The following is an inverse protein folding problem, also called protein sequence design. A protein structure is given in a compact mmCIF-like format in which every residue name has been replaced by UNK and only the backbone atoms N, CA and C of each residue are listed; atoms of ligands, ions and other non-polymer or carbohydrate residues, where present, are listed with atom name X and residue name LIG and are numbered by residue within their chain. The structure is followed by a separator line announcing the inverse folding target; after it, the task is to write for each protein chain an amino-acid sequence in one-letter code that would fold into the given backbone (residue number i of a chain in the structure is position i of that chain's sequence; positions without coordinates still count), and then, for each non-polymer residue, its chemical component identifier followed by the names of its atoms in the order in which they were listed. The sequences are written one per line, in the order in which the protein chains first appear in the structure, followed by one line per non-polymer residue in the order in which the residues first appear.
data_IF_155933823687
#
_entry.id   IF_155933823687
#
_cell.length_a   1.000
_cell.length_b   1.000
_cell.length_c   1.000
_cell.angle_alpha   90.00
_cell.angle_beta   90.00
_cell.angle_gamma   90.00
#
_symmetry.space_group_name_H-M   'P 1'
#
loop_
_entity.id
_entity.type
_entity.pdbx_description
1 polymer ?
#
# COMPACT_ATOMS: atom_id res chain seq x y z
N UNK A 1 -21.16 50.75 -39.23
CA UNK A 1 -20.67 49.79 -40.49
C UNK A 1 -18.74 50.22 -39.77
N UNK A 2 -18.96 48.85 -39.38
CA UNK A 2 -17.72 47.87 -38.99
C UNK A 2 -18.00 47.43 -37.55
N UNK A 3 -17.88 45.83 -38.36
CA UNK A 3 -17.92 44.84 -37.43
C UNK A 3 -17.31 44.35 -36.47
N UNK A 4 -17.30 44.71 -35.05
CA UNK A 4 -16.75 43.47 -34.03
C UNK A 4 -17.31 42.33 -34.16
N UNK A 5 -16.09 41.66 -35.08
CA UNK A 5 -16.30 40.29 -35.27
C UNK A 5 -16.29 39.94 -32.92
N UNK A 6 -17.14 39.11 -33.32
CA UNK A 6 -17.65 38.03 -31.89
C UNK A 6 -16.22 36.72 -32.06
N UNK A 7 -15.64 37.07 -31.27
CA UNK A 7 -14.36 36.22 -31.19
C UNK A 7 -15.44 34.91 -30.67
N UNK A 8 -15.48 33.81 -31.49
CA UNK A 8 -16.11 32.42 -30.89
C UNK A 8 -15.12 31.92 -30.18
N UNK A 9 -16.01 30.99 -29.14
CA UNK A 9 -15.13 30.73 -27.43
C UNK A 9 -13.85 29.61 -27.91
N UNK A 10 -12.88 29.86 -28.07
CA UNK A 10 -11.82 28.76 -28.82
C UNK A 10 -12.00 27.64 -27.27
N UNK A 11 -12.87 26.47 -28.53
CA UNK A 11 -12.65 25.03 -27.82
C UNK A 11 -11.53 24.82 -27.82
N UNK A 12 -10.53 25.14 -26.60
CA UNK A 12 -9.36 24.72 -25.81
C UNK A 12 -9.46 23.57 -25.57
N UNK A 13 -9.18 22.22 -25.98
CA UNK A 13 -8.97 21.06 -25.84
C UNK A 13 -9.10 20.99 -24.07
N UNK A 14 -9.62 20.37 -22.88
CA UNK A 14 -9.35 20.57 -22.06
C UNK A 14 -8.30 19.29 -21.48
N UNK A 15 -7.53 19.00 -22.28
CA UNK A 15 -6.44 18.51 -22.46
C UNK A 15 -5.10 19.75 -23.06
N UNK A 16 -5.73 20.18 -23.73
CA UNK A 16 -4.61 21.48 -24.12
C UNK A 16 -4.75 22.74 -22.29
N UNK A 17 -5.28 23.08 -22.06
CA UNK A 17 -6.15 24.00 -20.50
C UNK A 17 -5.21 23.45 -19.40
N UNK A 18 -5.14 22.15 -19.54
CA UNK A 18 -3.95 20.57 -18.40
C UNK A 18 -2.70 20.71 -18.45
N UNK A 19 -2.75 20.95 -19.74
CA UNK A 19 -0.82 21.01 -20.17
C UNK A 19 -0.48 22.63 -19.98
N UNK A 20 -1.21 23.18 -20.37
CA UNK A 20 -0.38 24.85 -19.79
C UNK A 20 -0.90 24.75 -18.39
N UNK A 21 -1.84 24.88 -18.12
CA UNK A 21 -1.89 24.89 -16.29
C UNK A 21 -0.29 23.78 -15.85
N UNK A 22 -0.04 22.82 -16.16
CA UNK A 22 0.99 21.82 -16.34
C UNK A 22 2.33 22.73 -16.38
N UNK A 23 2.36 23.75 -17.38
CA UNK A 23 3.42 24.10 -17.66
C UNK A 23 4.27 25.48 -16.64
N UNK A 24 2.55 25.98 -16.27
CA UNK A 24 2.67 27.07 -15.26
C UNK A 24 3.05 26.74 -14.10
N UNK A 25 3.09 26.05 -13.76
CA UNK A 25 3.46 25.30 -11.78
C UNK A 25 4.84 25.28 -12.03
N UNK A 26 5.43 26.24 -11.78
CA UNK A 26 6.64 26.76 -11.47
C UNK A 26 7.51 25.82 -11.03
N UNK A 27 8.66 25.28 -11.66
CA UNK A 27 9.02 24.04 -11.19
C UNK A 27 9.85 24.20 -10.10
N UNK A 28 9.13 23.29 -8.57
CA UNK A 28 9.87 23.43 -7.88
C UNK A 28 10.53 22.14 -7.74
N UNK A 29 11.70 23.31 -7.57
CA UNK A 29 13.05 22.54 -7.65
C UNK A 29 13.25 21.61 -6.10
N UNK A 30 13.24 20.18 -6.55
CA UNK A 30 13.24 19.29 -5.85
C UNK A 30 14.43 18.85 -5.41
N UNK A 31 14.56 18.79 -3.63
CA UNK A 31 15.69 19.26 -3.00
C UNK A 31 15.94 17.07 -3.04
N UNK A 32 17.40 17.06 -3.08
CA UNK A 32 17.94 15.98 -3.05
C UNK A 32 17.23 15.16 -1.71
N UNK A 33 16.98 13.87 -1.55
CA UNK A 33 16.58 12.82 -0.35
C UNK A 33 18.31 12.51 0.70
N UNK A 34 19.02 13.13 0.41
CA UNK A 34 20.51 13.40 1.09
C UNK A 34 20.08 14.39 1.76
N UNK A 35 19.57 15.59 1.01
CA UNK A 35 19.76 16.89 1.87
C UNK A 35 18.63 16.86 2.14
N UNK A 36 17.63 15.98 2.15
CA UNK A 36 16.53 16.43 3.65
C UNK A 36 17.03 15.56 4.70
N UNK A 37 17.57 14.83 4.78
CA UNK A 37 18.55 14.37 6.04
C UNK A 37 19.81 14.70 6.54
N UNK A 38 19.97 15.99 5.91
CA UNK A 38 21.11 16.62 6.09
C UNK A 38 21.19 17.00 8.05
N UNK A 39 20.02 17.64 8.08
CA UNK A 39 20.17 17.73 10.13
C UNK A 39 19.45 16.21 10.76
N UNK A 40 19.98 14.96 10.38
CA UNK A 40 20.12 13.97 11.23
C UNK A 40 21.77 13.65 11.69
N UNK A 41 21.46 13.67 13.28
CA UNK A 41 22.38 13.61 13.99
C UNK A 41 22.87 12.04 13.96
N UNK A 42 23.96 11.95 14.74
CA UNK A 42 24.20 10.16 14.97
C UNK A 42 23.45 9.26 15.44
N UNK A 43 22.58 10.02 16.90
CA UNK A 43 22.01 9.46 17.66
C UNK A 43 20.32 8.53 16.36
N UNK A 44 19.95 9.82 15.36
CA UNK A 44 18.94 9.83 14.36
C UNK A 44 19.03 9.24 13.20
N UNK A 45 20.73 8.96 12.64
CA UNK A 45 21.18 8.12 11.47
C UNK A 45 21.02 6.91 12.64
N UNK A 46 21.13 6.28 13.56
CA UNK A 46 21.07 5.40 14.34
C UNK A 46 19.80 4.63 14.22
N UNK A 47 18.66 5.70 14.67
CA UNK A 47 16.95 5.15 14.50
C UNK A 47 16.67 4.86 13.09
N UNK A 48 17.32 5.69 12.40
CA UNK A 48 16.86 5.26 11.03
C UNK A 48 17.22 4.06 10.65
N UNK A 49 18.63 3.77 10.77
CA UNK A 49 18.67 2.11 10.06
C UNK A 49 18.07 1.57 11.00
N UNK A 50 18.46 1.64 12.19
CA UNK A 50 17.87 0.25 12.95
C UNK A 50 16.02 0.45 12.68
N UNK A 51 15.25 1.29 12.01
CA UNK A 51 13.74 1.29 11.41
C UNK A 51 14.16 1.23 10.33
N UNK A 52 14.69 1.16 9.67
CA UNK A 52 14.98 0.74 7.88
C UNK A 52 15.26 -0.89 8.03
N UNK A 53 15.86 -1.63 9.19
CA UNK A 53 15.63 -2.71 9.08
C UNK A 53 14.48 -3.58 9.77
N UNK A 54 14.25 -3.03 10.21
CA UNK A 54 12.29 -3.35 11.27
C UNK A 54 11.52 -3.52 10.25
N UNK A 55 11.53 -2.21 9.47
CA UNK A 55 10.92 -2.76 7.91
C UNK A 55 11.13 -3.38 7.52
N UNK A 56 12.39 -4.12 6.47
CA UNK A 56 13.03 -4.85 5.74
C UNK A 56 11.92 -6.22 6.20
N UNK A 57 12.35 -6.62 7.77
CA UNK A 57 11.59 -7.32 8.56
C UNK A 57 10.05 -7.60 8.53
N UNK A 58 9.50 -6.68 9.00
CA UNK A 58 8.06 -6.55 8.73
C UNK A 58 7.30 -6.81 7.17
N UNK A 59 8.21 -6.38 6.20
CA UNK A 59 8.06 -6.50 4.63
C UNK A 59 7.93 -8.12 4.38
N UNK A 60 8.94 -8.84 5.01
CA UNK A 60 8.81 -9.81 4.68
C UNK A 60 8.07 -10.86 5.41
N UNK A 61 7.62 -10.75 6.61
CA UNK A 61 6.81 -11.45 7.13
C UNK A 61 5.59 -11.91 6.97
N UNK A 62 4.92 -10.91 5.61
CA UNK A 62 3.89 -11.41 5.43
C UNK A 62 3.94 -12.66 4.03
N UNK A 63 4.98 -11.93 3.35
CA UNK A 63 5.02 -13.76 2.60
C UNK A 63 5.03 -14.56 2.73
N UNK A 64 6.47 -15.01 3.93
CA UNK A 64 6.73 -15.97 4.29
C UNK A 64 5.92 -17.02 4.98
N UNK A 65 4.79 -16.14 5.79
CA UNK A 65 3.39 -16.49 6.76
C UNK A 65 2.75 -17.14 5.87
N UNK A 66 2.52 -16.30 4.90
CA UNK A 66 1.67 -17.12 3.48
C UNK A 66 2.39 -18.85 3.56
N UNK A 67 2.94 -18.43 2.85
CA UNK A 67 4.25 -20.14 2.02
C UNK A 67 3.57 -21.17 3.48
N UNK A 68 3.95 -20.76 5.26
CA UNK A 68 3.73 -21.71 5.85
C UNK A 68 2.67 -21.77 6.22
N UNK A 69 1.78 -21.18 6.01
CA UNK A 69 0.57 -21.48 5.77
C UNK A 69 -0.34 -22.28 4.89
N UNK A 70 0.48 -21.98 3.57
CA UNK A 70 0.21 -23.17 2.22
C UNK A 70 0.26 -24.40 2.97
N UNK A 71 2.02 -24.87 3.83
CA UNK A 71 2.34 -26.21 4.14
C UNK A 71 1.36 -26.75 4.95
N UNK A 72 0.70 -25.46 5.71
CA UNK A 72 0.15 -25.84 6.74
C UNK A 72 -1.42 -26.74 6.24
N UNK A 73 -2.23 -26.02 5.30
CA UNK A 73 -3.30 -26.44 4.56
C UNK A 73 -2.62 -28.00 3.65
N UNK A 74 -1.39 -28.24 3.49
CA UNK A 74 -1.20 -29.28 2.95
C UNK A 74 -1.43 -30.60 3.55
N UNK A 75 -1.25 -30.09 4.84
CA UNK A 75 -1.08 -31.13 6.00
C UNK A 75 -2.34 -31.37 6.12
N UNK A 76 -3.17 -30.24 6.11
CA UNK A 76 -4.70 -31.17 6.62
C UNK A 76 -5.18 -31.47 5.09
N UNK A 77 -4.88 -31.60 3.89
CA UNK A 77 -5.22 -31.92 2.71
C UNK A 77 -4.76 -33.64 2.67
N UNK A 78 -3.50 -33.96 3.07
CA UNK A 78 -3.10 -34.95 3.21
C UNK A 78 -3.92 -35.94 4.36
N UNK A 79 -4.55 -35.34 5.42
CA UNK A 79 -4.81 -36.19 6.48
C UNK A 79 -6.02 -36.03 5.86
N UNK A 80 -7.17 -35.24 5.22
CA UNK A 80 -8.25 -35.28 4.97
C UNK A 80 -8.30 -36.73 3.64
N UNK A 81 -7.41 -36.59 2.27
CA UNK A 81 -7.49 -37.92 1.74
C UNK A 81 -6.99 -39.42 2.27
N UNK A 82 -6.25 -38.91 3.27
CA UNK A 82 -6.40 -40.96 4.33
C UNK A 82 -7.37 -41.01 4.79
N UNK A 83 -8.48 -39.78 5.40
CA UNK A 83 -9.35 -40.38 6.49
C UNK A 83 -10.50 -40.69 5.43
N UNK A 84 -10.58 -40.46 3.92
CA UNK A 84 -11.12 -40.61 2.65
C UNK A 84 -10.62 -42.15 2.20
N UNK A 85 -9.90 -42.52 2.10
CA UNK A 85 -8.94 -43.92 1.85
C UNK A 85 -9.71 -45.06 2.42
N UNK A 86 -9.80 -44.35 4.10
CA UNK A 86 -10.01 -45.54 4.89
C UNK A 86 -11.77 -45.56 5.06
N UNK A 87 -12.81 -44.71 4.77
CA UNK A 87 -13.72 -45.12 4.88
C UNK A 87 -14.27 -45.58 3.38
N UNK A 88 -13.19 -45.20 2.25
CA UNK A 88 -14.12 -46.35 1.07
C UNK A 88 -13.21 -47.61 1.50
N UNK A 89 -12.07 -48.19 1.87
CA UNK A 89 -11.60 -49.07 2.11
C UNK A 89 -12.72 -49.70 3.05
N UNK A 90 -13.29 -49.81 4.32
CA UNK A 90 -13.82 -49.92 5.22
C UNK A 90 -15.70 -50.37 4.53
N UNK A 91 -16.28 -49.29 3.44
CA UNK A 91 -17.27 -49.80 2.83
C UNK A 91 -17.22 -50.94 1.72
N UNK A 92 -16.10 -51.18 0.93
CA UNK A 92 -15.40 -51.78 0.19
C UNK A 92 -15.67 -53.30 0.98
N UNK A 93 -15.07 -53.42 2.11
CA UNK A 93 -14.68 -54.49 2.81
C UNK A 93 -16.50 -55.37 3.06
N UNK A 94 -17.06 -54.07 3.33
CA UNK A 94 -18.48 -54.51 3.89
C UNK A 94 -19.16 -55.27 2.89
N UNK A 95 -19.14 -54.40 2.28
CA UNK A 95 -19.96 -55.35 0.54
C UNK A 95 -19.24 -56.40 -0.39
N UNK A 96 -17.97 -56.43 -0.28
CA UNK A 96 -17.35 -57.33 -1.14
C UNK A 96 -16.28 -57.86 -0.33
N UNK A 97 -16.49 -59.62 -0.25
CA UNK A 97 -15.75 -60.04 1.39
C UNK A 97 -15.03 -60.84 0.63
N UNK A 98 -14.64 -61.25 -0.55
CA UNK A 98 -13.58 -61.97 -1.39
C UNK A 98 -12.66 -60.54 -1.68
N UNK A 99 -11.05 -61.32 -1.09
CA UNK A 99 -9.98 -60.22 -1.37
C UNK A 99 -9.73 -59.09 -2.89
N UNK A 100 -10.74 -58.17 -2.89
CA UNK A 100 -10.56 -57.47 -4.22
C UNK A 100 -9.48 -56.34 -3.98
N UNK A 101 -8.62 -56.77 -5.20
CA UNK A 101 -7.44 -55.62 -5.09
C UNK A 101 -7.97 -54.10 -6.22
N UNK A 102 -8.63 -53.93 -5.61
CA UNK A 102 -9.03 -52.03 -6.69
C UNK A 102 -8.13 -51.63 -7.54
N UNK A 103 -7.56 -51.50 -8.02
CA UNK A 103 -6.63 -51.36 -9.02
C UNK A 103 -7.15 -49.75 -10.10
N UNK A 104 -7.51 -48.92 -9.09
CA UNK A 104 -8.23 -47.89 -10.21
C UNK A 104 -6.94 -47.10 -10.86
N UNK A 105 -6.69 -47.36 -11.62
CA UNK A 105 -5.61 -46.42 -12.62
C UNK A 105 -6.63 -45.27 -12.84
N UNK A 106 -6.35 -44.11 -12.52
CA UNK A 106 -6.27 -42.41 -12.56
C UNK A 106 -6.84 -41.38 -11.75
N UNK A 107 -6.66 -41.44 -10.85
CA UNK A 107 -5.82 -39.81 -10.54
C UNK A 107 -4.85 -39.57 -9.72
N UNK A 108 -4.07 -38.73 -9.89
CA UNK A 108 -2.33 -38.56 -9.55
C UNK A 108 -2.37 -38.57 -8.35
N UNK A 109 -2.13 -40.13 -7.62
CA UNK A 109 -1.46 -40.09 -6.65
C UNK A 109 -1.42 -41.95 -6.52
N UNK A 110 -0.31 -42.59 -7.10
CA UNK A 110 -0.60 -43.92 -6.70
C UNK A 110 -0.93 -44.37 -5.11
N UNK A 111 -1.66 -44.24 -4.63
CA UNK A 111 -2.08 -44.61 -3.22
C UNK A 111 -2.31 -46.29 -3.10
N UNK A 112 -0.85 -46.61 -2.69
CA UNK A 112 -0.19 -48.06 -2.24
C UNK A 112 -1.11 -48.41 -1.11
N UNK A 113 -2.38 -49.06 -1.87
CA UNK A 113 -3.14 -49.99 -1.20
C UNK A 113 -2.70 -51.42 0.01
N UNK A 114 -1.77 -50.18 1.33
CA UNK A 114 -1.13 -51.05 2.25
C UNK A 114 -2.84 -51.78 3.03
N UNK A 115 -3.04 -53.06 3.12
CA UNK A 115 -3.61 -53.42 4.40
C UNK A 115 -3.58 -52.46 5.42
N UNK A 116 -4.39 -51.59 5.35
CA UNK A 116 -4.16 -50.68 6.88
C UNK A 116 -4.71 -50.57 7.97
N UNK A 117 -4.04 -52.08 9.08
CA UNK A 117 -4.23 -52.33 10.13
C UNK A 117 -4.04 -51.10 11.40
N UNK A 118 -5.41 -50.94 12.56
CA UNK A 118 -5.30 -49.93 12.98
C UNK A 118 -3.97 -49.72 13.62
N UNK A 119 -2.97 -50.08 13.70
CA UNK A 119 -1.52 -49.92 14.21
C UNK A 119 -0.89 -48.57 13.15
N UNK A 120 -1.05 -48.97 12.02
CA UNK A 120 -0.77 -48.36 10.66
C UNK A 120 -1.07 -46.64 10.53
N UNK A 121 -2.37 -46.46 10.76
CA UNK A 121 -3.41 -45.35 11.25
C UNK A 121 -2.68 -44.45 12.43
N UNK A 122 -2.54 -45.17 13.58
CA UNK A 122 -1.77 -44.45 14.97
C UNK A 122 -0.74 -43.97 14.67
N UNK A 123 0.52 -44.27 13.48
CA UNK A 123 1.25 -44.01 13.26
C UNK A 123 1.79 -42.64 12.28
N UNK A 124 0.79 -42.84 11.59
CA UNK A 124 -0.02 -41.84 10.19
C UNK A 124 -0.53 -40.72 11.13
N UNK A 125 -1.14 -41.24 11.68
CA UNK A 125 -2.11 -39.60 12.88
C UNK A 125 -0.99 -38.75 13.57
N UNK A 126 0.21 -39.87 14.49
CA UNK A 126 1.07 -39.00 15.36
C UNK A 126 2.17 -38.50 14.72
N UNK A 127 2.63 -38.92 13.15
CA UNK A 127 3.22 -38.13 12.09
C UNK A 127 2.98 -36.79 11.69
N UNK A 128 1.90 -36.81 11.59
CA UNK A 128 0.60 -35.86 10.94
C UNK A 128 0.84 -34.73 11.94
N UNK A 129 0.20 -35.16 13.18
CA UNK A 129 0.06 -34.10 13.96
C UNK A 129 1.30 -33.60 14.72
N UNK A 130 2.74 -33.99 14.65
CA UNK A 130 3.69 -33.65 14.79
C UNK A 130 4.58 -32.56 13.72
N UNK A 131 4.03 -32.91 12.68
CA UNK A 131 4.06 -31.62 11.32
C UNK A 131 3.66 -30.36 11.46
N UNK A 132 2.03 -30.95 11.35
CA UNK A 132 1.48 -29.59 12.25
C UNK A 132 1.56 -28.92 13.25
N UNK A 133 1.67 -29.38 14.47
CA UNK A 133 2.11 -28.79 15.36
C UNK A 133 3.25 -27.65 15.40
N UNK A 134 4.37 -28.41 14.75
CA UNK A 134 5.52 -27.61 14.65
C UNK A 134 5.42 -26.06 13.19
N UNK A 135 4.35 -26.47 12.33
CA UNK A 135 4.43 -25.37 11.28
C UNK A 135 3.37 -24.29 12.43
N UNK A 136 2.17 -25.02 12.99
CA UNK A 136 1.48 -23.63 13.75
C UNK A 136 2.46 -22.99 14.80
N UNK A 137 3.52 -23.89 15.63
CA UNK A 137 4.67 -22.91 16.56
C UNK A 137 5.24 -21.96 16.14
N UNK A 138 5.91 -22.19 13.98
CA UNK A 138 6.55 -21.18 13.37
C UNK A 138 5.43 -20.10 13.15
N UNK A 139 4.36 -20.33 12.81
CA UNK A 139 3.49 -19.27 12.52
C UNK A 139 3.27 -18.03 13.46
N UNK A 140 2.81 -18.91 14.83
CA UNK A 140 3.00 -17.81 16.41
C UNK A 140 4.26 -16.96 16.38
N UNK A 141 5.42 -17.73 16.13
CA UNK A 141 6.93 -17.08 15.98
C UNK A 141 7.21 -15.75 15.27
N UNK A 142 6.41 -16.09 14.11
CA UNK A 142 6.57 -14.95 12.52
C UNK A 142 5.29 -13.68 13.36
N UNK A 143 4.23 -14.17 13.98
CA UNK A 143 3.12 -13.41 14.15
C UNK A 143 3.94 -12.75 15.16
N UNK A 144 4.68 -13.17 16.22
CA UNK A 144 5.48 -12.20 17.33
C UNK A 144 6.07 -11.77 16.63
N UNK A 145 7.48 -11.60 15.89
CA UNK A 145 8.24 -10.70 14.83
C UNK A 145 7.54 -9.87 13.92
N UNK A 146 6.53 -9.93 13.70
CA UNK A 146 5.53 -9.19 13.05
C UNK A 146 5.39 -7.66 13.54
N UNK A 147 4.61 -8.49 15.20
CA UNK A 147 4.03 -7.30 15.86
C UNK A 147 5.42 -6.84 16.18
N UNK A 148 6.33 -6.97 16.82
CA UNK A 148 7.08 -6.19 18.01
C UNK A 148 8.13 -5.48 16.37
N UNK A 149 8.69 -6.01 14.94
CA UNK A 149 9.08 -5.18 14.11
C UNK A 149 8.02 -4.19 13.35
N UNK A 150 6.96 -4.56 13.56
CA UNK A 150 5.65 -3.21 13.44
C UNK A 150 5.87 -1.95 14.10
N UNK A 151 5.69 -2.55 14.97
CA UNK A 151 6.43 -1.43 16.45
C UNK A 151 7.20 -0.68 16.40
N UNK A 152 8.57 -1.29 16.48
CA UNK A 152 9.57 -0.88 16.67
C UNK A 152 10.64 0.56 15.39
N UNK A 153 9.56 -0.63 14.31
CA UNK A 153 9.72 0.56 12.97
C UNK A 153 8.98 1.85 12.82
N UNK A 154 7.53 1.76 13.61
CA UNK A 154 6.79 2.79 13.41
C UNK A 154 7.53 3.73 14.63
N UNK A 155 7.79 3.44 15.60
CA UNK A 155 8.35 4.31 16.20
C UNK A 155 9.95 4.99 16.93
N UNK A 156 10.85 3.88 15.92
CA UNK A 156 12.03 4.36 15.58
C UNK A 156 12.00 5.51 14.70
N UNK A 157 11.17 5.16 13.74
CA UNK A 157 11.36 6.35 12.32
C UNK A 157 10.47 7.47 12.73
N UNK A 158 9.23 7.37 13.59
CA UNK A 158 8.58 8.77 14.39
C UNK A 158 9.09 9.99 14.96
N UNK A 159 10.03 8.37 16.24
CA UNK A 159 10.88 9.55 17.05
C UNK A 159 11.79 10.55 16.45
N UNK A 160 12.40 9.59 15.45
CA UNK A 160 14.08 10.40 14.16
C UNK A 160 12.91 11.42 13.73
N UNK A 161 12.00 11.25 13.00
CA UNK A 161 11.31 12.46 11.65
C UNK A 161 11.22 13.53 13.34
N UNK A 162 10.77 13.32 14.04
CA UNK A 162 10.00 14.59 15.13
C UNK A 162 11.00 15.14 15.67
N UNK A 163 12.35 14.82 16.11
CA UNK A 163 13.60 15.47 16.26
C UNK A 163 14.11 16.21 14.73
N UNK A 164 14.42 16.08 14.05
CA UNK A 164 14.32 16.22 12.79
C UNK A 164 13.57 17.88 12.73
N UNK A 165 12.33 17.30 12.76
CA UNK A 165 11.39 18.72 12.38
C UNK A 165 11.50 19.56 13.45
N UNK A 166 11.89 19.11 14.38
CA UNK A 166 11.97 20.24 15.57
C UNK A 166 13.45 21.24 15.33
N UNK A 167 14.26 20.33 15.07
CA UNK A 167 15.52 21.27 14.50
C UNK A 167 15.47 21.95 13.36
N UNK A 168 14.94 21.43 11.87
CA UNK A 168 14.31 22.96 11.19
C UNK A 168 13.24 23.51 11.77
N UNK A 169 12.62 23.49 12.75
CA UNK A 169 11.29 24.55 13.23
C UNK A 169 12.56 25.41 13.81
N UNK A 170 13.39 24.68 14.38
CA UNK A 170 14.57 26.27 15.61
C UNK A 170 15.23 26.75 14.39
N UNK A 171 15.97 26.11 13.46
CA UNK A 171 16.69 26.87 12.29
C UNK A 171 16.38 27.63 11.50
N UNK A 172 15.06 27.12 10.77
CA UNK A 172 14.03 28.02 9.95
C UNK A 172 13.69 29.28 10.67
N UNK A 173 13.04 29.25 12.25
CA UNK A 173 12.53 30.45 12.90
C UNK A 173 13.80 31.43 13.25
N UNK A 174 14.71 30.69 13.78
CA UNK A 174 16.09 31.22 14.14
C UNK A 174 16.77 32.51 12.55
N UNK A 175 16.38 31.79 11.27
CA UNK A 175 16.99 32.27 10.19
C UNK A 175 16.01 32.94 9.59
N UNK A 176 14.74 33.10 9.92
CA UNK A 176 13.85 34.01 9.36
C UNK A 176 14.07 35.52 10.14
N UNK A 177 14.38 35.60 11.87
CA UNK A 177 14.27 36.30 12.54
C UNK A 177 15.85 36.95 12.20
N UNK A 178 16.29 37.05 11.61
CA UNK A 178 17.15 37.28 11.01
C UNK A 178 17.78 37.91 9.48
N UNK A 179 16.29 38.01 8.81
CA UNK A 179 16.29 38.24 7.48
C UNK A 179 16.19 40.04 8.02
N UNK A 180 16.12 40.76 6.74
CA UNK A 180 16.24 42.33 6.44
C UNK A 180 14.78 42.62 6.32
N UNK A 181 14.17 44.06 6.86
CA UNK A 181 12.24 44.84 6.89
C UNK A 181 11.94 44.26 5.38
N UNK A 182 13.22 44.59 4.16
CA UNK A 182 13.06 44.26 2.71
C UNK A 182 12.34 43.04 2.49
N UNK A 183 12.73 41.86 3.15
CA UNK A 183 12.41 40.47 3.21
C UNK A 183 10.92 40.30 3.78
N UNK A 184 10.65 41.42 4.22
CA UNK A 184 9.02 41.23 5.57
C UNK A 184 8.04 42.19 4.13
N UNK A 185 8.31 43.02 3.95
CA UNK A 185 7.59 43.91 2.85
C UNK A 185 7.22 43.47 1.28
N UNK A 186 8.03 42.24 1.16
CA UNK A 186 7.91 41.79 -0.23
C UNK A 186 6.97 40.66 -0.18
N UNK A 187 7.37 39.89 1.75
CA UNK A 187 6.33 38.24 1.68
C UNK A 187 5.88 38.99 2.19
N UNK A 188 4.07 38.45 2.02
CA UNK A 188 2.93 38.78 2.87
C UNK A 188 3.38 37.65 4.52
N UNK A 189 3.15 38.66 5.97
CA UNK A 189 3.43 37.61 6.58
C UNK A 189 2.22 36.64 7.16
N UNK A 190 1.59 36.41 6.66
CA UNK A 190 0.19 35.26 6.40
C UNK A 190 0.94 33.86 5.82
N UNK A 191 1.49 34.34 4.82
CA UNK A 191 2.09 32.76 4.25
C UNK A 191 3.45 32.27 4.70
N UNK A 192 4.41 33.73 5.53
CA UNK A 192 5.34 32.72 6.05
C UNK A 192 5.14 31.86 7.44
N UNK A 193 3.84 32.44 7.99
CA UNK A 193 3.24 31.02 9.11
C UNK A 193 2.80 30.12 8.88
N UNK A 194 2.01 30.15 7.42
CA UNK A 194 1.60 29.05 6.87
C UNK A 194 2.20 27.69 6.11
N UNK A 195 3.93 28.55 5.80
CA UNK A 195 4.79 27.75 5.39
C UNK A 195 5.81 26.87 6.59
N UNK A 196 5.88 27.51 7.34
CA UNK A 196 6.65 27.54 8.50
C UNK A 196 5.53 26.18 9.40
N UNK A 197 3.72 26.07 9.15
CA UNK A 197 3.51 24.59 9.56
C UNK A 197 3.03 23.87 8.71
N UNK A 198 2.79 24.49 7.66
CA UNK A 198 1.94 23.51 6.19
C UNK A 198 3.60 22.88 5.76
N UNK A 199 4.45 23.29 5.27
CA UNK A 199 5.09 22.43 4.38
C UNK A 199 6.73 22.05 5.55
N UNK A 200 6.46 21.89 6.95
CA UNK A 200 7.41 21.62 7.58
C UNK A 200 6.83 20.22 8.10
N UNK A 201 5.23 20.05 8.44
CA UNK A 201 4.49 19.00 8.45
C UNK A 201 4.67 18.21 7.18
N UNK A 202 4.60 18.40 6.42
CA UNK A 202 4.45 17.54 4.66
C UNK A 202 6.03 17.34 4.92
N UNK A 203 7.38 17.85 5.48
CA UNK A 203 8.13 17.16 5.51
C UNK A 203 8.63 16.26 6.69
N UNK A 204 8.21 16.32 7.56
CA UNK A 204 7.93 15.68 9.03
C UNK A 204 7.46 14.28 8.53
N UNK A 205 6.46 14.56 7.57
CA UNK A 205 5.41 13.24 7.18
C UNK A 205 6.58 12.31 6.14
N UNK A 206 6.81 13.03 5.38
CA UNK A 206 7.57 12.59 4.52
C UNK A 206 9.28 11.85 4.86
N UNK A 207 9.11 11.96 6.23
CA UNK A 207 10.55 11.27 6.81
C UNK A 207 10.27 10.13 7.82
N UNK A 208 8.88 10.31 8.06
CA UNK A 208 8.60 9.69 9.52
C UNK A 208 7.67 8.27 8.38
N UNK A 209 6.84 7.79 9.48
CA UNK A 209 6.20 6.39 9.31
C UNK A 209 6.02 6.13 7.25
N UNK A 210 6.13 6.93 6.81
CA UNK A 210 6.08 7.22 5.60
C UNK A 210 7.10 6.43 5.02
N UNK A 211 8.19 6.97 5.33
CA UNK A 211 9.42 6.65 4.77
C UNK A 211 9.51 4.83 4.83
N UNK A 212 9.14 4.64 5.76
CA UNK A 212 9.32 2.75 6.47
C UNK A 212 8.67 2.28 5.63
N UNK A 213 7.04 2.77 5.40
CA UNK A 213 6.07 1.92 4.55
C UNK A 213 6.80 1.81 3.61
N UNK A 214 7.09 3.18 2.88
CA UNK A 214 7.65 2.85 1.26
C UNK A 214 8.63 1.47 0.93
N UNK A 215 9.64 1.66 2.03
CA UNK A 215 10.75 0.58 2.10
C UNK A 215 9.99 -1.19 2.12
N UNK A 216 9.14 -1.40 3.34
CA UNK A 216 8.69 -1.79 3.61
C UNK A 216 7.68 -2.52 2.23
N UNK A 217 6.92 -1.72 1.86
CA UNK A 217 5.86 -2.10 -0.01
C UNK A 217 7.01 -2.47 -0.72
N UNK A 218 8.04 -1.86 -1.14
CA UNK A 218 9.53 -2.59 -2.18
C UNK A 218 10.02 -3.92 -1.22
N UNK A 219 10.20 -4.48 -0.67
CA UNK A 219 10.46 -5.29 -0.12
C UNK A 219 9.92 -6.80 0.01
N UNK A 220 8.32 -6.37 -0.01
CA UNK A 220 7.30 -6.64 0.32
C UNK A 220 6.89 -7.41 -1.38
N UNK A 221 7.13 -6.71 -2.06
CA UNK A 221 7.07 -6.90 -3.27
C UNK A 221 7.88 -7.69 -4.33
N UNK A 222 9.01 -7.60 -3.95
CA UNK A 222 10.52 -8.27 -4.24
C UNK A 222 9.94 -9.48 -3.44
N UNK A 223 10.00 -9.66 -2.03
CA UNK A 223 9.84 -11.17 -1.55
C UNK A 223 8.79 -11.64 -2.26
N UNK A 224 7.80 -11.54 -2.59
CA UNK A 224 6.00 -11.92 -2.69
C UNK A 224 6.59 -12.49 -4.46
N UNK A 225 7.24 -11.71 -5.37
CA UNK A 225 8.03 -12.06 -6.60
C UNK A 225 8.94 -13.20 -6.00
N UNK A 226 9.54 -13.18 -5.78
CA UNK A 226 10.38 -14.04 -5.31
C UNK A 226 10.30 -15.49 -4.74
N UNK A 227 9.98 -15.10 -3.82
CA UNK A 227 8.37 -16.76 -3.07
C UNK A 227 7.78 -17.21 -4.30
N UNK A 228 6.90 -16.48 -5.08
CA UNK A 228 6.37 -17.10 -6.32
C UNK A 228 6.87 -17.94 -6.82
N UNK A 229 8.09 -17.33 -7.46
CA UNK A 229 8.60 -18.03 -8.58
C UNK A 229 9.48 -19.24 -8.37
N UNK A 230 9.99 -19.31 -7.00
CA UNK A 230 10.12 -20.67 -5.90
C UNK A 230 9.55 -21.76 -6.23
N UNK A 231 8.02 -21.16 -5.17
CA UNK A 231 7.48 -22.33 -5.21
C UNK A 231 6.51 -22.90 -6.46
N UNK A 232 6.81 -22.19 -7.24
CA UNK A 232 6.07 -22.58 -8.60
C UNK A 232 6.23 -21.87 -9.73
N UNK A 233 7.27 -21.92 -10.42
CA UNK A 233 7.17 -20.66 -11.95
C UNK A 233 6.29 -21.10 -12.87
N UNK A 234 5.52 -22.09 -13.04
CA UNK A 234 4.55 -22.07 -14.19
C UNK A 234 3.34 -21.40 -13.58
N UNK A 235 3.07 -21.33 -12.81
CA UNK A 235 1.67 -20.31 -11.84
C UNK A 235 2.17 -19.22 -11.87
N UNK A 236 3.05 -18.83 -11.86
CA UNK A 236 3.63 -17.65 -11.23
C UNK A 236 3.46 -16.63 -12.94
N UNK A 237 4.47 -17.68 -13.83
CA UNK A 237 4.11 -16.62 -15.44
C UNK A 237 2.79 -16.67 -15.51
N UNK A 238 2.07 -17.01 -15.45
CA UNK A 238 0.50 -17.80 -15.59
C UNK A 238 -0.08 -16.16 -15.39
N UNK A 239 0.23 -15.81 -14.16
CA UNK A 239 -0.53 -14.78 -13.23
C UNK A 239 0.11 -13.52 -13.26
N UNK A 240 1.20 -13.40 -14.01
CA UNK A 240 1.97 -12.51 -15.04
C UNK A 240 1.85 -12.05 -15.80
N UNK A 241 1.30 -13.05 -16.74
CA UNK A 241 0.45 -12.57 -18.25
C UNK A 241 -0.65 -12.04 -18.54
N UNK A 242 -1.42 -11.98 -16.78
CA UNK A 242 -2.67 -11.69 -16.88
C UNK A 242 -2.52 -10.13 -15.91
N UNK A 243 -1.63 -10.03 -15.36
CA UNK A 243 -0.85 -8.47 -14.61
C UNK A 243 -1.18 -7.28 -15.09
N UNK A 244 -0.67 -7.54 -16.58
CA UNK A 244 -0.82 -6.15 -17.47
C UNK A 244 -1.95 -5.36 -17.54
N UNK A 245 -3.38 -6.39 -17.78
CA UNK A 245 -4.52 -6.48 -18.23
C UNK A 245 -5.20 -5.93 -17.14
N UNK A 246 -5.04 -6.17 -15.78
CA UNK A 246 -5.69 -5.43 -14.73
C UNK A 246 -4.85 -4.18 -14.65
N UNK A 247 -3.48 -4.16 -14.83
CA UNK A 247 -3.23 -2.71 -14.48
C UNK A 247 -3.42 -1.47 -15.27
N UNK A 248 -3.66 -2.00 -16.70
CA UNK A 248 -4.03 -0.70 -17.51
C UNK A 248 -5.88 -0.55 -17.22
N UNK A 249 -6.39 -1.50 -16.75
CA UNK A 249 -7.74 -1.30 -16.26
C UNK A 249 -7.89 0.02 -15.13
N UNK A 250 -7.06 -0.38 -13.91
CA UNK A 250 -6.83 0.48 -13.14
C UNK A 250 -6.49 1.84 -13.21
N UNK A 251 -5.66 1.69 -14.24
CA UNK A 251 -4.86 2.97 -14.99
C UNK A 251 -5.55 3.90 -15.61
N UNK A 252 -7.16 3.29 -16.22
CA UNK A 252 -7.79 3.99 -17.20
C UNK A 252 -8.66 4.41 -16.06
N UNK A 253 -9.07 3.54 -15.10
CA UNK A 253 -10.01 3.65 -14.08
C UNK A 253 -10.07 5.03 -13.38
N UNK A 254 -8.51 5.64 -12.59
CA UNK A 254 -7.87 5.97 -11.90
C UNK A 254 -7.88 7.60 -12.69
N UNK A 255 -7.71 7.63 -13.84
CA UNK A 255 -7.55 8.68 -14.83
C UNK A 255 -8.93 9.22 -15.01
N UNK A 256 -10.07 8.38 -15.03
CA UNK A 256 -11.47 8.67 -15.55
C UNK A 256 -11.90 9.39 -13.96
N UNK A 257 -11.50 8.79 -13.01
CA UNK A 257 -11.97 9.61 -11.35
C UNK A 257 -11.48 10.75 -11.52
N UNK A 258 -10.01 10.73 -11.52
CA UNK A 258 -9.49 12.19 -11.45
C UNK A 258 -9.95 13.30 -12.28
N UNK A 259 -10.30 12.51 -13.91
CA UNK A 259 -10.93 13.82 -15.07
C UNK A 259 -12.18 14.58 -14.05
N UNK A 260 -12.95 13.17 -13.78
CA UNK A 260 -14.49 13.55 -13.33
C UNK A 260 -14.35 14.56 -11.93
N UNK A 261 -13.38 14.23 -11.22
CA UNK A 261 -13.39 14.85 -9.89
C UNK A 261 -12.81 16.85 -10.33
N UNK A 262 -12.03 16.75 -11.40
CA UNK A 262 -12.25 18.26 -11.73
C UNK A 262 -12.82 18.71 -12.52
N UNK A 263 -13.24 18.04 -13.26
CA UNK A 263 -14.46 19.27 -13.41
C UNK A 263 -15.96 19.01 -13.02
N UNK A 264 -16.24 17.91 -12.07
CA UNK A 264 -17.43 18.40 -10.71
C UNK A 264 -16.61 19.54 -10.24
N UNK A 265 -15.36 19.74 -9.47
CA UNK A 265 -15.01 20.84 -8.41
C UNK A 265 -15.12 22.03 -9.73
N UNK A 266 -15.19 22.15 -10.90
CA UNK A 266 -15.27 23.27 -11.86
C UNK A 266 -16.78 23.67 -11.91
N UNK A 267 -17.41 22.26 -11.90
CA UNK A 267 -18.79 22.97 -11.94
C UNK A 267 -19.03 23.29 -10.69
N UNK A 268 -18.88 23.15 -9.71
CA UNK A 268 -19.12 23.73 -8.01
C UNK A 268 -18.58 25.40 -8.18
N UNK A 269 -17.61 25.20 -8.22
CA UNK A 269 -16.57 26.63 -8.94
C UNK A 269 -17.78 27.42 -9.26
N UNK A 270 -18.19 27.28 -10.11
CA UNK A 270 -19.08 28.33 -11.47
C UNK A 270 -20.01 28.60 -10.54
N UNK A 271 -20.63 27.87 -9.92
CA UNK A 271 -21.78 27.47 -8.85
C UNK A 271 -22.01 29.00 -7.30
N UNK A 272 -20.69 28.28 -6.95
CA UNK A 272 -20.02 29.10 -5.90
C UNK A 272 -19.93 29.92 -6.19
N UNK A 273 -18.91 30.53 -6.94
CA UNK A 273 -18.66 32.20 -7.84
C UNK A 273 -19.94 33.04 -7.44
N UNK A 274 -20.91 32.13 -7.91
CA UNK A 274 -22.27 33.54 -8.16
C UNK A 274 -22.76 33.36 -6.87
N UNK A 275 -22.61 32.62 -6.00
CA UNK A 275 -22.97 32.12 -4.56
C UNK A 275 -22.52 33.17 -3.96
N UNK A 276 -21.05 33.50 -3.97
CA UNK A 276 -20.44 33.92 -3.31
C UNK A 276 -20.21 35.39 -3.70
N UNK A 277 -20.90 35.80 -4.98
CA UNK A 277 -21.00 37.30 -5.27
C UNK A 277 -22.46 38.01 -4.70
N UNK A 278 -23.38 36.86 -4.96
CA UNK A 278 -24.69 37.68 -4.29
C UNK A 278 -24.34 37.53 -2.46
N UNK A 279 -23.69 36.33 -1.61
CA UNK A 279 -23.60 36.73 -0.51
C UNK A 279 -23.14 38.02 0.07
N UNK A 280 -21.92 38.14 -0.70
CA UNK A 280 -21.18 39.28 -0.62
C UNK A 280 -22.11 40.50 -0.72
N UNK A 281 -22.61 40.63 -1.89
CA UNK A 281 -23.52 41.65 -2.47
C UNK A 281 -25.12 41.81 -1.68
N UNK A 282 -25.08 40.77 -0.44
CA UNK A 282 -26.93 40.88 -0.12
C UNK A 282 -27.59 42.10 0.33
N UNK A 283 -27.05 42.97 0.51
CA UNK A 283 -27.65 44.54 0.89
C UNK A 283 -27.75 44.64 -0.25
N UNK A 284 -26.80 44.94 -1.80
CA UNK A 284 -27.19 45.34 -3.25
C UNK A 284 -28.40 44.48 -3.91
N UNK A 285 -28.63 43.36 -3.34
CA UNK A 285 -29.47 42.35 -4.14
C UNK A 285 -31.07 42.73 -3.54
N UNK A 286 -30.89 42.62 -2.41
CA UNK A 286 -32.09 43.18 -1.32
C UNK A 286 -32.35 44.58 -2.06
N UNK A 287 -32.03 45.46 -2.13
CA UNK A 287 -31.80 46.85 -2.89
C UNK A 287 -32.66 47.02 -3.98
N UNK A 288 -32.37 46.31 -5.15
CA UNK A 288 -32.68 46.02 -6.48
C UNK A 288 -33.60 45.30 -6.46
N UNK A 289 -34.35 44.36 -5.22
CA UNK A 289 -35.46 43.07 -5.61
C UNK A 289 -35.21 42.24 -6.29
N UNK A 290 -33.51 42.08 -6.52
CA UNK A 290 -32.85 40.29 -7.72
C UNK A 290 -33.28 39.63 -7.11
N UNK A 291 -33.82 38.89 -6.19
CA UNK A 291 -33.51 37.77 -5.16
C UNK A 291 -34.01 36.30 -5.92
N UNK A 292 -34.87 36.39 -6.70
CA UNK A 292 -35.28 35.38 -8.10
C UNK A 292 -34.56 35.40 -9.63
#
# INVERSE_FOLDING_TARGET
MSQEGEKKPETTNFWQQLRTKKQDKTQTEVVSIRSLFRYANTTELFYLVLGTIASIAFGVCLPLGLVIFGNLVDSFIDRAANLCSLNFTSLVQQYCPSNVTLTSTNFYTTVSLCNITKSNFALIHYDIKSHTNKQVFILIIIACVNLISGYVRVILLEISAERQTRTIRQILFQSVLKKDVVFFDTHKTGELSVRFTNDINKIHDGIGNKFGSVIEVLITFISCITIGFIKGWKLSLVIFAFAPIVFIIAVILFRIVTEMTVIELKAYGKAGTVAEEVISSIRTVLSYNGQE
#
